data_IF_829102343037
#
_entry.id   IF_829102343037
#
_cell.length_a   1.000
_cell.length_b   1.000
_cell.length_c   1.000
_cell.angle_alpha   90.00
_cell.angle_beta   90.00
_cell.angle_gamma   90.00
#
_symmetry.space_group_name_H-M   'P 1'
#
loop_
_entity.id
_entity.type
_entity.pdbx_description
1 polymer ?
#
# COMPACT_ATOMS: atom_id res chain seq x y z
N UNK A 1 -33.24 4.68 5.21
CA UNK A 1 -32.14 4.81 4.79
C UNK A 1 -31.26 4.11 3.77
N UNK A 2 -30.42 4.61 2.55
CA UNK A 2 -29.71 3.85 1.65
C UNK A 2 -28.33 3.31 2.33
N UNK A 3 -28.45 1.75 2.81
CA UNK A 3 -27.16 1.54 3.52
C UNK A 3 -25.94 1.51 1.89
N UNK A 4 -25.50 2.91 1.74
CA UNK A 4 -24.41 2.96 0.91
C UNK A 4 -23.30 1.91 1.42
N UNK A 5 -23.26 0.89 0.64
CA UNK A 5 -22.32 -0.45 0.92
C UNK A 5 -20.78 0.41 0.43
N UNK A 6 -20.10 0.46 1.05
CA UNK A 6 -18.61 0.87 0.37
C UNK A 6 -18.20 -0.13 -1.10
N UNK A 7 -17.34 0.71 -1.68
CA UNK A 7 -17.01 0.23 -3.11
C UNK A 7 -15.59 -0.35 -2.88
N UNK A 8 -15.36 -1.42 -3.01
CA UNK A 8 -13.52 -2.30 -3.09
C UNK A 8 -13.18 -2.22 -4.27
N UNK A 9 -12.29 -1.93 -4.93
CA UNK A 9 -11.30 -2.32 -5.97
C UNK A 9 -10.63 -2.89 -5.45
N UNK A 10 -10.19 -4.41 -6.14
CA UNK A 10 -9.29 -5.26 -6.34
C UNK A 10 -8.39 -4.99 -7.45
N UNK A 11 -8.35 -4.00 -8.29
CA UNK A 11 -7.81 -4.13 -9.11
C UNK A 11 -7.07 -2.59 -9.06
N UNK A 12 -5.74 -2.35 -9.91
CA UNK A 12 -4.79 -1.65 -9.94
C UNK A 12 -6.49 0.12 -10.63
N UNK A 13 -5.93 1.08 -9.89
CA UNK A 13 -6.58 2.50 -10.47
C UNK A 13 -5.43 3.30 -11.05
N UNK A 14 -5.98 3.60 -12.07
CA UNK A 14 -4.73 4.92 -13.15
C UNK A 14 -4.46 6.06 -11.98
N UNK A 15 -3.59 6.60 -11.22
CA UNK A 15 -3.24 7.68 -10.88
C UNK A 15 -3.71 7.38 -9.45
N UNK A 16 -3.85 6.16 -9.26
CA UNK A 16 -4.22 6.11 -7.12
C UNK A 16 -2.77 6.04 -6.89
N UNK A 17 -2.59 6.52 -5.43
CA UNK A 17 -1.14 6.43 -4.32
C UNK A 17 -0.78 5.41 -4.66
N UNK A 18 -1.26 4.02 -4.53
CA UNK A 18 -1.14 2.84 -4.51
C UNK A 18 -1.33 1.77 -5.39
N UNK A 19 -0.48 0.97 -5.82
CA UNK A 19 -1.13 -0.55 -6.79
C UNK A 19 -1.39 -2.11 -5.81
N UNK A 20 -2.54 -2.91 -6.67
CA UNK A 20 -3.04 -3.82 -5.98
C UNK A 20 -1.57 -5.15 -5.96
N UNK A 21 -1.57 -5.42 -5.17
CA UNK A 21 -0.37 -6.39 -5.01
C UNK A 21 1.14 -5.61 -4.61
N UNK A 22 1.17 -4.31 -4.62
CA UNK A 22 2.11 -3.29 -3.87
C UNK A 22 2.74 -3.87 -2.41
N UNK A 23 3.85 -4.36 -1.86
CA UNK A 23 3.97 -4.52 -0.57
C UNK A 23 4.31 -2.50 -0.28
N UNK A 24 3.79 -3.00 1.32
CA UNK A 24 3.95 -1.83 1.74
C UNK A 24 4.29 -1.61 3.47
N UNK A 25 5.31 -0.99 3.86
CA UNK A 25 5.02 -0.59 5.41
C UNK A 25 4.14 0.00 5.91
N UNK A 26 3.68 -0.48 6.87
CA UNK A 26 2.81 0.40 8.10
C UNK A 26 3.83 1.30 8.43
N UNK A 27 3.50 2.60 8.42
CA UNK A 27 4.26 3.72 8.85
C UNK A 27 4.50 3.41 10.91
N UNK A 28 5.77 3.71 11.10
CA UNK A 28 5.83 3.76 12.60
C UNK A 28 5.23 5.21 13.41
N UNK A 29 5.26 6.13 12.52
CA UNK A 29 4.83 7.56 12.89
C UNK A 29 2.77 7.35 12.47
N UNK A 30 2.01 6.59 12.05
CA UNK A 30 0.89 6.55 12.31
C UNK A 30 0.24 6.62 13.33
N UNK A 31 0.06 8.04 13.84
CA UNK A 31 -0.01 8.55 15.05
C UNK A 31 -1.56 8.83 15.14
N UNK A 32 -2.32 8.45 14.17
CA UNK A 32 -3.70 8.16 14.92
C UNK A 32 -4.37 7.00 15.47
N UNK A 33 -4.68 7.46 16.23
CA UNK A 33 -5.45 6.57 17.88
C UNK A 33 -6.74 5.74 17.09
N UNK A 34 -6.70 5.68 16.22
CA UNK A 34 -7.77 4.54 15.58
C UNK A 34 -6.65 3.39 14.57
N UNK A 35 -5.20 3.84 14.48
CA UNK A 35 -4.29 2.13 13.77
C UNK A 35 -3.91 1.21 15.23
N UNK A 36 -4.49 0.25 14.88
CA UNK A 36 -4.03 -0.51 15.87
C UNK A 36 -2.46 -0.94 15.93
N UNK A 37 -1.69 -0.42 16.93
CA UNK A 37 -0.41 -0.79 17.38
C UNK A 37 0.50 -2.30 16.73
N UNK A 38 -0.50 -3.18 16.66
CA UNK A 38 0.45 -4.51 16.27
C UNK A 38 0.69 -4.16 14.69
N UNK A 39 -0.15 -3.74 14.24
CA UNK A 39 0.19 -3.35 12.99
C UNK A 39 1.65 -2.57 12.25
N UNK A 40 2.08 -1.41 13.63
CA UNK A 40 3.00 -0.48 13.02
C UNK A 40 4.11 -1.37 12.78
N UNK A 41 4.84 -0.75 11.49
CA UNK A 41 6.27 -1.41 11.31
C UNK A 41 6.22 -2.89 10.29
N UNK A 42 5.02 -3.01 10.79
CA UNK A 42 4.26 -4.52 9.78
C UNK A 42 4.58 -4.17 8.25
N UNK A 43 4.77 -5.31 7.32
CA UNK A 43 5.26 -5.25 6.45
C UNK A 43 3.33 -5.97 5.81
N UNK A 44 2.62 -5.24 5.00
CA UNK A 44 1.82 -6.22 4.03
C UNK A 44 1.63 -5.79 2.93
N UNK A 45 0.57 -6.52 1.90
CA UNK A 45 0.54 -6.50 0.37
C UNK A 45 -0.82 -5.76 0.63
N UNK A 46 -1.09 -4.53 -0.44
CA UNK A 46 -2.16 -4.10 -1.01
C UNK A 46 -3.39 -4.65 -1.64
N UNK A 47 -4.57 -5.19 -1.15
CA UNK A 47 -5.20 -6.07 -1.39
C UNK A 47 -6.80 -5.76 -2.21
N UNK A 48 -6.90 -4.01 -1.77
CA UNK A 48 -7.88 -3.28 -2.43
C UNK A 48 -7.82 -1.81 -1.93
N UNK A 49 -8.12 -1.33 -2.72
CA UNK A 49 -8.90 0.12 -2.51
C UNK A 49 -10.50 0.27 -2.32
N UNK A 50 -10.84 1.07 -1.19
CA UNK A 50 -11.97 0.71 -0.22
C UNK A 50 -12.61 2.57 -0.53
N UNK A 51 -13.47 2.64 -1.11
CA UNK A 51 -14.34 3.99 -1.29
C UNK A 51 -15.72 4.05 -0.23
N UNK A 52 -15.59 4.87 0.76
CA UNK A 52 -17.17 5.01 1.24
C UNK A 52 -18.42 5.36 0.85
N UNK A 53 -18.16 6.19 -0.42
CA UNK A 53 -18.82 6.38 -1.31
C UNK A 53 -18.60 6.41 -2.69
N UNK A 54 -19.30 4.78 -3.40
CA UNK A 54 -19.41 4.67 -4.64
C UNK A 54 -19.00 5.60 -5.62
N UNK A 55 -19.61 6.44 -5.73
CA UNK A 55 -19.90 7.59 -6.20
C UNK A 55 -18.52 8.80 -6.28
N UNK A 56 -18.04 8.55 -5.08
CA UNK A 56 -16.47 9.48 -5.31
C UNK A 56 -15.38 8.58 -5.08
N UNK A 57 -14.99 8.00 -6.54
CA UNK A 57 -13.69 7.34 -6.71
C UNK A 57 -12.65 8.28 -6.88
N UNK A 58 -11.44 7.69 -7.28
CA UNK A 58 -10.11 8.58 -7.38
C UNK A 58 -10.60 9.57 -8.30
N UNK A 59 -10.22 11.31 -8.33
CA UNK A 59 -9.00 11.43 -7.99
C UNK A 59 -9.09 11.13 -6.09
N UNK A 60 -10.50 11.03 -5.89
CA UNK A 60 -11.25 11.03 -4.15
C UNK A 60 -10.18 9.79 -3.41
N UNK A 61 -9.64 10.52 -2.49
CA UNK A 61 -8.74 9.37 -1.73
C UNK A 61 -9.55 8.04 -1.17
N UNK A 62 -8.92 7.12 -1.69
CA UNK A 62 -9.33 5.87 -1.46
C UNK A 62 -8.46 5.52 0.24
N UNK A 63 -9.05 4.84 1.31
CA UNK A 63 -8.83 3.83 2.42
C UNK A 63 -7.99 2.97 1.49
N UNK A 64 -6.67 2.14 2.05
CA UNK A 64 -6.18 1.38 1.28
C UNK A 64 -6.43 -0.29 2.15
N UNK A 65 -6.95 -1.47 1.62
CA UNK A 65 -6.98 -1.86 2.28
C UNK A 65 -5.75 -3.50 2.14
N UNK A 66 -4.90 -3.63 3.57
CA UNK A 66 -3.51 -4.13 3.15
C UNK A 66 -3.99 -5.63 4.04
N UNK A 67 -3.31 -7.06 3.30
CA UNK A 67 -3.07 -7.64 4.37
C UNK A 67 -1.44 -7.88 4.86
N UNK A 68 -1.88 -7.93 5.93
CA UNK A 68 -0.34 -8.38 6.98
C UNK A 68 -0.48 -9.98 7.51
N UNK A 69 0.55 -10.07 7.35
CA UNK A 69 1.02 -12.16 7.57
C UNK A 69 0.69 -12.35 9.24
N UNK A 70 -0.19 -13.07 9.48
CA UNK A 70 -0.17 -13.49 10.98
C UNK A 70 -1.05 -12.31 11.89
N UNK A 71 -1.78 -11.13 11.02
CA UNK A 71 -2.66 -10.70 11.80
C UNK A 71 -3.73 -10.30 10.87
N UNK A 72 -4.17 -10.57 9.73
CA UNK A 72 -5.17 -10.22 8.67
C UNK A 72 -5.17 -9.17 7.64
N UNK A 73 -6.50 -8.43 7.74
CA UNK A 73 -6.71 -7.68 6.66
C UNK A 73 -6.96 -6.38 7.79
N UNK A 74 -6.46 -5.35 7.31
CA UNK A 74 -7.08 -3.77 7.92
C UNK A 74 -7.10 -2.50 6.79
N UNK A 75 -7.41 -1.63 7.16
CA UNK A 75 -7.71 -0.42 6.50
C UNK A 75 -6.96 0.65 6.48
N UNK A 76 -6.46 1.21 5.67
CA UNK A 76 -5.06 2.56 6.73
C UNK A 76 -5.75 3.61 5.07
N UNK A 77 -4.66 5.07 5.59
CA UNK A 77 -4.89 6.12 4.51
C UNK A 77 -3.59 5.86 4.15
N UNK A 78 -3.39 6.15 2.48
CA UNK A 78 -2.48 6.31 2.14
C UNK A 78 -1.23 7.34 2.73
N UNK A 79 -1.11 7.93 3.09
CA UNK A 79 0.44 8.43 3.86
C UNK A 79 0.98 7.81 5.00
N UNK A 80 -0.47 6.48 5.75
CA UNK A 80 0.23 5.35 7.10
C UNK A 80 0.91 4.59 6.31
N UNK A 81 1.38 3.97 4.69
CA UNK A 81 1.59 3.33 4.27
C UNK A 81 2.86 4.47 3.54
N UNK A 82 4.04 3.07 3.78
CA UNK A 82 5.93 3.72 3.11
C UNK A 82 5.87 2.64 2.46
N UNK A 83 6.72 3.21 1.17
CA UNK A 83 7.19 2.12 0.29
C UNK A 83 8.66 1.72 0.43
N UNK A 84 8.82 0.67 0.67
CA UNK A 84 10.28 0.21 0.85
C UNK A 84 11.68 0.33 -0.38
N UNK A 85 11.92 1.29 -0.59
CA UNK A 85 13.05 1.48 -1.40
C UNK A 85 13.80 0.37 -1.88
N UNK A 86 14.70 -0.45 -0.45
CA UNK A 86 14.49 -1.45 -0.26
C UNK A 86 13.95 -2.71 -1.26
N UNK A 87 12.71 -2.73 -1.20
CA UNK A 87 11.52 -3.76 -2.17
C UNK A 87 11.62 -3.37 -3.64
N UNK A 88 12.48 -1.90 -3.84
CA UNK A 88 12.51 -1.73 -5.56
C UNK A 88 13.28 -2.54 -5.68
N UNK A 89 14.71 -2.07 -4.66
CA UNK A 89 15.80 -2.61 -5.28
C UNK A 89 16.45 -4.72 -5.09
N UNK A 90 15.14 -5.59 -4.35
CA UNK A 90 14.62 -6.41 -4.58
C UNK A 90 14.32 -7.17 -5.99
N UNK A 91 13.28 -6.31 -6.30
CA UNK A 91 12.46 -6.55 -7.80
C UNK A 91 13.70 -6.91 -8.64
N UNK A 92 14.67 -5.47 -8.40
CA UNK A 92 15.68 -5.59 -9.79
C UNK A 92 16.81 -6.41 -9.70
N UNK A 93 16.67 -7.24 -8.23
CA UNK A 93 17.77 -8.20 -7.95
C UNK A 93 17.81 -9.41 -7.99
N UNK A 94 16.27 -9.50 -8.07
CA UNK A 94 15.87 -11.02 -8.12
C UNK A 94 16.68 -12.00 -9.51
N UNK A 95 16.12 -13.28 -9.42
CA UNK A 95 17.33 -14.25 -9.77
C UNK A 95 17.10 -14.20 -11.58
N UNK A 96 16.72 -13.17 -12.23
CA UNK A 96 16.43 -12.81 -13.58
C UNK A 96 16.82 -11.15 -13.66
N UNK A 97 16.67 -10.21 -13.13
CA UNK A 97 16.90 -9.09 -13.15
C UNK A 97 18.58 -8.96 -13.33
N UNK A 98 18.72 -8.82 -15.13
CA UNK A 98 20.11 -8.38 -15.39
C UNK A 98 20.03 -6.80 -14.94
N UNK A 99 21.22 -6.67 -13.86
CA UNK A 99 21.36 -4.79 -13.52
C UNK A 99 21.75 -4.50 -14.79
N UNK A 100 21.42 -2.98 -14.73
CA UNK A 100 21.36 -2.07 -16.02
C UNK A 100 23.19 -1.88 -15.04
N UNK A 101 24.27 -2.39 -16.42
CA UNK A 101 25.32 -1.85 -15.69
C UNK A 101 25.90 -0.52 -15.84
N UNK A 102 26.24 0.09 -14.75
CA UNK A 102 27.00 1.64 -14.85
C UNK A 102 25.63 2.67 -14.40
N UNK A 103 26.01 2.96 -13.05
CA UNK A 103 26.34 3.72 -11.92
C UNK A 103 27.42 3.74 -11.35
N UNK A 104 28.75 4.35 -11.39
CA UNK A 104 29.74 4.28 -10.78
C UNK A 104 29.70 5.44 -9.37
N UNK A 105 29.32 4.87 -8.45
CA UNK A 105 29.78 5.89 -7.20
C UNK A 105 30.96 6.13 -6.91
N UNK A 106 31.24 7.50 -7.74
CA UNK A 106 32.49 8.29 -7.01
C UNK A 106 32.21 8.80 -5.43
N UNK A 107 32.81 8.55 -5.03
CA UNK A 107 33.33 9.04 -3.33
C UNK A 107 33.00 10.44 -2.60
#
# INVERSE_FOLDING_TARGET
MSQQTALILAHDVEGAPVRIGEPMRIALTASEESLDNRFQGRWGIVVGLVYDDPLRQYPHEPLVKVRVEDLGEDLFFPWELERSSEWFWRRLTGPGGSMPMGLHWVH
#
